data_IF_446281702937
#
_entry.id   IF_446281702937
#
_cell.length_a   1.000
_cell.length_b   1.000
_cell.length_c   1.000
_cell.angle_alpha   90.00
_cell.angle_beta   90.00
_cell.angle_gamma   90.00
#
_symmetry.space_group_name_H-M   'P 1'
#
loop_
_entity.id
_entity.type
_entity.pdbx_description
1 polymer ?
#
# COMPACT_ATOMS: atom_id res chain seq x y z
N UNK A 1 6.69 12.86 0.86
CA UNK A 1 6.29 12.57 0.81
C UNK A 1 6.40 12.47 1.01
N UNK A 2 5.96 12.39 1.60
CA UNK A 2 5.94 12.06 1.53
C UNK A 2 6.40 12.53 2.11
N UNK A 3 6.44 12.88 2.62
CA UNK A 3 6.58 11.81 2.99
C UNK A 3 6.78 11.95 3.56
N UNK A 4 6.72 12.67 3.72
CA UNK A 4 6.42 12.50 4.05
C UNK A 4 6.62 12.68 4.47
N UNK A 5 6.73 13.21 4.76
CA UNK A 5 6.59 13.40 5.14
C UNK A 5 6.12 14.10 5.81
N UNK A 6 6.29 14.03 6.20
CA UNK A 6 5.38 14.09 6.66
C UNK A 6 5.47 14.05 7.19
N UNK A 7 5.56 14.55 7.72
CA UNK A 7 5.15 14.50 8.11
C UNK A 7 4.89 14.39 8.91
N UNK A 8 5.54 14.74 8.98
CA UNK A 8 4.76 14.14 9.42
C UNK A 8 4.40 14.86 10.02
N UNK A 9 4.86 15.60 10.10
CA UNK A 9 4.76 15.59 10.74
C UNK A 9 3.77 15.09 11.37
N UNK A 10 3.71 15.17 11.40
CA UNK A 10 3.40 15.23 11.77
C UNK A 10 3.61 14.59 13.00
N UNK A 11 4.04 14.85 12.52
CA UNK A 11 3.57 14.01 13.04
C UNK A 11 3.89 14.06 14.00
N UNK A 12 4.08 14.21 14.61
CA UNK A 12 4.08 13.83 14.77
C UNK A 12 4.29 13.83 15.90
N UNK A 13 3.97 14.14 16.42
CA UNK A 13 4.07 13.65 16.66
C UNK A 13 3.84 13.19 17.64
N UNK A 14 4.25 13.01 18.21
CA UNK A 14 4.44 12.47 18.71
C UNK A 14 4.39 12.54 19.69
N UNK A 15 4.30 12.14 20.37
CA UNK A 15 4.56 11.66 20.82
C UNK A 15 4.37 11.29 21.83
N UNK A 16 5.16 11.13 21.68
CA UNK A 16 4.20 10.61 22.47
C UNK A 16 3.97 9.96 22.38
N UNK A 17 4.65 8.96 22.46
CA UNK A 17 4.94 8.26 22.96
C UNK A 17 4.51 7.50 22.14
N UNK A 18 5.28 6.79 22.54
CA UNK A 18 5.37 5.89 22.80
C UNK A 18 5.24 4.62 22.24
N UNK A 19 4.51 4.47 22.91
CA UNK A 19 3.88 3.09 22.05
C UNK A 19 3.23 3.42 20.95
N UNK A 20 2.99 4.22 20.49
CA UNK A 20 2.19 4.31 19.41
C UNK A 20 3.39 4.16 17.90
N UNK A 21 4.75 3.47 18.53
CA UNK A 21 5.01 3.31 17.41
C UNK A 21 5.04 1.54 17.31
N UNK A 22 4.52 1.43 18.58
CA UNK A 22 4.33 -0.33 17.94
C UNK A 22 3.26 -0.25 17.17
N UNK A 23 1.80 0.62 17.19
CA UNK A 23 0.81 0.65 16.32
C UNK A 23 1.28 0.96 15.67
N UNK A 24 1.55 1.81 14.70
CA UNK A 24 2.00 2.26 13.47
C UNK A 24 2.48 1.25 12.62
N UNK A 25 3.53 -0.05 13.63
CA UNK A 25 4.59 -0.78 12.66
C UNK A 25 3.88 -1.06 11.13
N UNK A 26 2.47 -1.83 11.61
CA UNK A 26 1.87 -2.29 10.44
C UNK A 26 0.95 -1.68 9.52
N UNK A 27 0.82 -0.30 9.22
CA UNK A 27 -0.20 0.67 8.74
C UNK A 27 0.09 0.93 7.46
N UNK A 28 0.96 0.42 7.21
CA UNK A 28 1.36 0.55 5.42
C UNK A 28 0.79 -0.14 4.60
N UNK A 29 0.54 0.18 3.21
CA UNK A 29 0.04 -1.01 2.37
C UNK A 29 1.26 -0.19 1.11
N UNK A 30 1.09 -1.57 0.16
CA UNK A 30 0.97 -1.36 -1.09
C UNK A 30 -0.20 -1.45 -1.98
N UNK A 31 0.29 -0.75 -3.11
CA UNK A 31 -0.98 -0.18 -4.18
C UNK A 31 -0.05 -0.80 -5.75
N UNK A 32 -0.93 -1.98 -6.36
CA UNK A 32 0.18 -2.58 -7.40
C UNK A 32 -1.29 -2.46 -8.69
N UNK A 33 -2.08 -1.61 -8.35
CA UNK A 33 -2.68 -1.22 -9.43
C UNK A 33 -3.47 0.20 -9.37
N UNK A 34 -4.11 0.82 -10.04
CA UNK A 34 -5.55 1.68 -10.07
C UNK A 34 -5.94 1.35 -11.41
N UNK A 35 -7.58 0.96 -11.18
CA UNK A 35 -8.44 1.19 -12.32
C UNK A 35 -9.74 2.01 -12.24
N UNK A 36 -10.52 2.08 -13.31
CA UNK A 36 -11.66 2.88 -13.25
C UNK A 36 -12.53 2.28 -12.87
N UNK A 37 -12.71 1.10 -13.06
CA UNK A 37 -13.12 -0.15 -12.96
C UNK A 37 -13.05 -1.08 -11.90
N UNK A 38 -14.14 -1.52 -10.34
CA UNK A 38 -13.59 -2.32 -9.77
C UNK A 38 -13.25 -3.58 -9.89
N UNK A 39 -14.16 -4.01 -11.16
CA UNK A 39 -13.87 -5.59 -11.43
C UNK A 39 -12.55 -5.63 -11.84
N UNK A 40 -11.94 -4.67 -12.43
CA UNK A 40 -10.46 -4.55 -13.28
C UNK A 40 -9.17 -4.58 -11.60
N UNK A 41 -10.26 -3.74 -10.75
CA UNK A 41 -9.17 -3.39 -9.70
C UNK A 41 -8.89 -5.27 -8.48
N UNK A 42 -10.18 -5.82 -8.51
CA UNK A 42 -10.77 -7.26 -8.04
C UNK A 42 -9.55 -7.91 -8.73
N UNK A 43 -8.86 -8.28 -10.16
CA UNK A 43 -8.52 -9.04 -11.25
C UNK A 43 -7.15 -8.57 -10.98
N UNK A 44 -6.83 -7.75 -10.87
CA UNK A 44 -5.39 -7.31 -10.31
C UNK A 44 -4.97 -8.14 -8.89
N UNK A 45 -5.81 -8.25 -7.89
CA UNK A 45 -5.44 -8.40 -6.88
C UNK A 45 -4.96 -9.76 -6.94
N UNK A 46 -6.02 -10.69 -7.56
CA UNK A 46 -6.30 -12.56 -8.02
C UNK A 46 -4.52 -12.55 -8.80
N UNK A 47 -4.35 -11.52 -9.50
CA UNK A 47 -3.28 -11.72 -10.41
C UNK A 47 -2.12 -11.84 -9.51
N UNK A 48 -1.93 -10.97 -9.14
CA UNK A 48 -0.73 -10.29 -7.73
C UNK A 48 -0.38 -11.60 -7.29
N UNK A 49 -1.70 -11.61 -6.41
CA UNK A 49 -1.66 -12.93 -5.15
C UNK A 49 -1.48 -14.19 -5.88
N UNK A 50 -1.55 -14.60 -7.46
CA UNK A 50 -1.51 -16.23 -7.79
C UNK A 50 0.33 -15.98 -8.57
N UNK A 51 0.14 -14.87 -8.71
CA UNK A 51 1.78 -14.07 -9.24
C UNK A 51 3.31 -14.01 -8.44
N UNK A 52 3.02 -13.76 -7.40
CA UNK A 52 3.70 -13.75 -6.05
C UNK A 52 3.53 -13.82 -5.17
N UNK A 53 3.02 -15.11 -5.03
CA UNK A 53 2.67 -15.30 -3.55
C UNK A 53 3.90 -15.27 -2.39
N UNK A 54 4.87 -15.12 -2.38
CA UNK A 54 6.18 -14.75 -1.50
C UNK A 54 5.55 -13.35 -1.47
N UNK A 55 5.73 -12.25 -2.35
CA UNK A 55 5.27 -10.69 -1.60
C UNK A 55 3.86 -10.68 -1.12
N UNK A 56 3.10 -11.38 -1.23
CA UNK A 56 1.89 -11.21 -0.49
C UNK A 56 0.78 -11.70 0.48
N UNK A 57 2.21 -13.22 0.53
CA UNK A 57 2.12 -13.76 1.75
C UNK A 57 1.74 -13.19 3.01
N UNK A 58 0.42 -14.07 3.44
CA UNK A 58 -0.46 -13.48 4.92
C UNK A 58 -0.39 -12.06 4.91
N UNK A 59 -0.95 -11.25 3.58
CA UNK A 59 -1.29 -9.76 3.64
C UNK A 59 -2.67 -10.39 3.07
N UNK A 60 -3.70 -9.11 4.01
CA UNK A 60 -4.91 -8.93 3.29
C UNK A 60 -4.93 -7.95 2.21
N UNK A 61 -6.33 -8.72 1.25
CA UNK A 61 -6.07 -7.19 -0.37
C UNK A 61 -6.78 -6.46 0.48
N UNK A 62 -7.00 -5.19 -0.04
CA UNK A 62 -8.54 -4.71 -0.28
C UNK A 62 -8.50 -3.90 -1.75
N UNK A 63 -10.05 -3.35 -1.67
CA UNK A 63 -9.92 -2.41 -3.12
C UNK A 63 -10.37 -1.14 -2.63
N UNK A 64 -9.57 -0.08 -3.01
CA UNK A 64 -10.11 1.29 -2.07
C UNK A 64 -10.33 2.39 -3.28
N UNK A 65 -11.83 2.56 -2.93
CA UNK A 65 -12.38 3.73 -3.80
C UNK A 65 -11.52 5.37 -3.54
N UNK A 66 -10.92 5.41 -4.75
CA UNK A 66 -10.04 7.10 -4.34
C UNK A 66 -11.32 7.85 -5.56
N UNK A 67 -10.48 9.01 -5.23
CA UNK A 67 -11.26 10.33 -6.09
C UNK A 67 -10.43 10.96 -6.64
N UNK A 68 -9.71 11.47 -8.07
CA UNK A 68 -8.56 12.13 -8.22
C UNK A 68 -8.90 13.05 -9.34
N UNK A 69 -8.81 14.14 -9.46
CA UNK A 69 -9.31 15.31 -10.07
C UNK A 69 -10.24 15.26 -10.54
N UNK A 70 -11.47 14.77 -9.86
CA UNK A 70 -13.00 14.77 -10.53
C UNK A 70 -12.88 12.96 -11.02
N UNK A 71 -12.21 12.36 -11.31
CA UNK A 71 -11.92 10.80 -11.46
C UNK A 71 -12.32 10.15 -10.45
N UNK A 72 -12.99 9.12 -10.45
CA UNK A 72 -13.10 8.22 -9.56
C UNK A 72 -12.80 7.02 -9.90
N UNK A 73 -11.68 6.23 -9.28
CA UNK A 73 -11.01 5.34 -9.38
C UNK A 73 -10.88 4.09 -7.84
N UNK A 74 -10.69 3.33 -8.63
CA UNK A 74 -10.68 2.47 -7.68
C UNK A 74 -8.79 1.64 -7.66
N UNK A 75 -8.25 1.52 -6.19
CA UNK A 75 -7.13 0.95 -5.97
C UNK A 75 -6.67 -0.27 -5.90
N UNK A 76 -5.60 -1.37 -6.30
CA UNK A 76 -5.83 -2.55 -5.60
C UNK A 76 -4.78 -2.52 -4.32
N UNK A 77 -4.80 -2.93 -3.87
CA UNK A 77 -4.22 -2.48 -2.12
C UNK A 77 -3.57 -4.28 -1.59
N UNK A 78 -2.70 -4.05 -0.89
CA UNK A 78 -2.72 -5.23 0.01
C UNK A 78 -1.53 -4.44 1.54
N UNK A 79 -2.54 -4.55 2.75
CA UNK A 79 -2.43 -4.12 3.84
C UNK A 79 -1.54 -4.75 4.78
N UNK A 80 -1.41 -3.98 6.06
CA UNK A 80 -0.58 -4.65 7.37
C UNK A 80 1.24 -4.94 6.59
N UNK A 81 1.55 -3.76 6.11
CA UNK A 81 3.21 -3.97 5.99
C UNK A 81 3.74 -3.06 6.98
N UNK A 82 4.70 -3.65 7.34
CA UNK A 82 5.57 -2.09 7.88
C UNK A 82 6.23 -1.38 6.75
N UNK A 83 6.70 -0.43 7.33
CA UNK A 83 7.26 0.24 6.48
C UNK A 83 8.76 -0.51 5.65
N UNK A 84 9.30 -0.90 6.20
CA UNK A 84 10.84 -1.22 5.41
C UNK A 84 9.66 -2.36 4.43
N UNK A 85 9.17 -3.41 5.13
CA UNK A 85 8.05 -4.53 4.26
C UNK A 85 7.61 -4.28 2.53
N UNK A 86 6.49 -2.75 3.37
CA UNK A 86 5.80 -2.39 2.22
C UNK A 86 7.29 -1.77 0.81
N UNK A 87 8.23 -1.09 1.27
CA UNK A 87 9.36 -0.96 0.15
C UNK A 87 9.95 -1.60 -0.49
N UNK A 88 10.20 -2.95 0.49
CA UNK A 88 10.61 -4.13 0.02
C UNK A 88 9.85 -4.81 -0.90
N UNK A 89 8.41 -5.00 -0.82
CA UNK A 89 7.62 -5.66 -1.67
C UNK A 89 7.49 -4.63 -3.52
N UNK A 90 7.53 -3.64 -2.81
CA UNK A 90 7.48 -2.81 -4.39
C UNK A 90 8.67 -2.87 -4.96
N UNK A 91 9.60 -3.00 -4.24
CA UNK A 91 11.14 -2.75 -5.11
C UNK A 91 11.09 -4.80 -5.86
N UNK A 92 10.56 -5.84 -5.00
CA UNK A 92 10.43 -7.13 -5.73
C UNK A 92 9.44 -6.59 -7.12
N UNK A 93 7.92 -6.42 -7.27
CA UNK A 93 7.42 -6.23 -8.01
C UNK A 93 7.57 -5.56 -9.24
N UNK A 94 8.67 -4.48 -9.11
CA UNK A 94 9.29 -2.87 -9.63
C UNK A 94 10.41 -4.12 -10.48
N UNK A 95 10.77 -5.22 -10.08
CA UNK A 95 11.67 -6.42 -11.16
C UNK A 95 11.05 -6.93 -12.37
N UNK A 96 9.99 -7.48 -11.91
CA UNK A 96 8.62 -7.81 -12.63
C UNK A 96 8.30 -6.95 -13.43
N UNK A 97 8.21 -5.84 -13.48
CA UNK A 97 7.71 -4.90 -14.21
C UNK A 97 6.17 -4.44 -13.86
N UNK A 98 5.79 -5.10 -12.65
CA UNK A 98 4.38 -4.21 -11.99
C UNK A 98 4.59 -3.34 -11.36
N UNK A 99 3.33 -2.17 -11.85
CA UNK A 99 3.53 -1.09 -10.89
C UNK A 99 2.97 -1.44 -9.03
N UNK A 100 3.63 -0.59 -8.41
CA UNK A 100 3.88 -0.67 -7.12
C UNK A 100 4.22 0.53 -6.33
N UNK A 101 3.24 1.09 -5.44
CA UNK A 101 3.84 2.01 -4.92
C UNK A 101 3.11 2.30 -3.14
N UNK A 102 4.10 2.71 -2.36
CA UNK A 102 3.65 2.52 -1.23
C UNK A 102 2.60 3.66 -0.33
N UNK A 103 2.09 3.10 -0.08
CA UNK A 103 0.65 4.38 0.71
C UNK A 103 0.86 4.39 2.23
N UNK A 104 0.58 4.92 3.54
CA UNK A 104 0.49 4.95 4.46
C UNK A 104 -0.81 4.50 5.13
#
# INVERSE_FOLDING_TARGET
LNIENIDVKKEKKINDTKKQTSINKDNYSIVVGTFKYRKSAEKQINLIKSKYPITTSSKESKIVFIEVSGKKLYESRFINFSKKDAYQACRRLAKYGRDCFVRL
#
